data_IF_497974411280
#
_entry.id   IF_497974411280
#
_cell.length_a   1.000
_cell.length_b   1.000
_cell.length_c   1.000
_cell.angle_alpha   90.00
_cell.angle_beta   90.00
_cell.angle_gamma   90.00
#
_symmetry.space_group_name_H-M   'P 1'
#
loop_
_entity.id
_entity.type
_entity.pdbx_description
1 polymer ?
#
# COMPACT_ATOMS: atom_id res chain seq x y z
N UNK A 1 59.21 9.39 10.23
CA UNK A 1 58.42 8.93 8.99
C UNK A 1 56.87 9.78 9.26
N UNK A 2 56.87 10.94 8.25
CA UNK A 2 56.04 11.63 8.08
C UNK A 2 54.53 10.96 7.09
N UNK A 3 53.62 10.74 7.70
CA UNK A 3 52.47 10.83 7.32
C UNK A 3 52.11 11.88 5.87
N UNK A 4 51.49 11.61 4.49
CA UNK A 4 50.77 12.58 3.87
C UNK A 4 49.41 13.27 3.67
N UNK A 5 49.13 14.68 4.01
CA UNK A 5 48.06 15.06 4.06
C UNK A 5 47.46 15.47 2.65
N UNK A 6 46.09 15.21 2.88
CA UNK A 6 45.32 15.71 1.75
C UNK A 6 44.91 17.46 2.10
N UNK A 7 44.68 17.53 0.73
CA UNK A 7 44.01 19.19 1.02
C UNK A 7 42.36 19.28 0.92
N UNK A 8 41.87 19.85 1.27
CA UNK A 8 40.16 20.28 1.71
C UNK A 8 39.94 21.30 1.05
N UNK A 9 39.09 21.36 0.11
CA UNK A 9 38.73 22.29 -1.00
C UNK A 9 37.27 22.43 -0.46
N UNK A 10 37.44 23.98 -0.30
CA UNK A 10 36.45 24.97 0.08
C UNK A 10 35.54 25.23 -1.49
N UNK A 11 34.23 25.44 -1.35
CA UNK A 11 33.22 26.43 -1.08
C UNK A 11 32.22 26.39 -1.76
N UNK A 12 31.07 26.38 -1.37
CA UNK A 12 29.88 27.10 -1.61
C UNK A 12 29.17 28.39 -2.18
N UNK A 13 28.60 28.42 -2.84
CA UNK A 13 28.28 30.12 -2.72
C UNK A 13 26.52 30.09 -2.26
N UNK A 14 26.50 30.59 -1.18
CA UNK A 14 25.10 31.04 -0.54
C UNK A 14 24.82 32.32 -1.95
N UNK A 15 23.38 32.39 -2.12
CA UNK A 15 22.73 33.86 -2.85
C UNK A 15 21.70 34.03 -1.75
N UNK A 16 21.72 35.39 -1.36
CA UNK A 16 20.59 35.53 -0.32
C UNK A 16 19.76 36.85 -1.33
N UNK A 17 18.63 37.10 -0.56
CA UNK A 17 17.28 37.75 -0.94
C UNK A 17 17.84 39.01 -1.03
N UNK A 18 16.87 39.87 -1.37
CA UNK A 18 16.26 41.18 -1.44
C UNK A 18 15.65 42.10 -2.78
N UNK A 19 14.55 42.25 -2.73
CA UNK A 19 13.08 43.29 -2.01
C UNK A 19 12.84 44.25 -2.93
N UNK A 20 11.49 44.76 -2.74
CA UNK A 20 10.81 45.80 -3.19
C UNK A 20 10.96 46.18 -4.08
N UNK A 21 9.36 47.30 -5.05
CA UNK A 21 7.71 47.43 -4.30
C UNK A 21 7.53 47.97 -5.50
N UNK A 22 6.22 47.98 -5.31
CA UNK A 22 5.04 49.39 -5.57
C UNK A 22 4.88 49.53 -6.75
N UNK A 23 3.70 49.63 -7.48
CA UNK A 23 2.37 49.78 -7.12
C UNK A 23 1.43 50.90 -7.85
N UNK A 24 -0.46 50.92 -7.40
CA UNK A 24 -0.58 51.76 -7.96
C UNK A 24 -2.00 51.26 -9.27
N UNK A 25 -3.10 51.52 -8.94
CA UNK A 25 -4.63 51.59 -9.75
C UNK A 25 -5.04 52.43 -10.77
N UNK A 26 -6.09 52.54 -11.70
CA UNK A 26 -6.76 53.21 -11.87
C UNK A 26 -8.52 52.94 -12.88
N UNK A 27 -9.66 52.79 -12.20
CA UNK A 27 -10.46 52.43 -13.64
C UNK A 27 -11.33 53.78 -13.99
N UNK A 28 -12.31 53.52 -14.91
CA UNK A 28 -13.06 54.12 -15.54
C UNK A 28 -13.37 54.89 -17.22
N UNK A 29 -13.99 53.63 -17.65
CA UNK A 29 -15.85 54.32 -18.18
C UNK A 29 -15.68 54.96 -19.53
N UNK A 30 -16.60 54.58 -20.03
CA UNK A 30 -18.11 54.83 -21.25
C UNK A 30 -18.09 55.43 -21.92
N UNK A 31 -18.93 55.23 -23.51
CA UNK A 31 -19.66 55.57 -24.21
C UNK A 31 -19.29 55.06 -25.66
N UNK A 32 -20.28 54.21 -26.45
CA UNK A 32 -21.87 54.96 -26.74
C UNK A 32 -22.40 55.72 -28.01
N UNK A 33 -22.71 55.19 -29.03
CA UNK A 33 -23.75 56.04 -29.72
C UNK A 33 -24.89 55.21 -30.54
N UNK A 34 -26.11 55.84 -30.30
CA UNK A 34 -27.56 55.28 -30.84
C UNK A 34 -27.73 55.61 -32.32
N UNK A 35 -28.73 54.83 -33.42
CA UNK A 35 -29.92 55.23 -33.45
C UNK A 35 -30.19 54.42 -34.77
N UNK A 36 -31.92 54.41 -35.35
CA UNK A 36 -33.09 54.46 -35.13
C UNK A 36 -34.34 54.26 -35.94
N UNK A 37 -35.44 53.45 -35.09
CA UNK A 37 -36.40 53.05 -35.93
C UNK A 37 -37.48 53.52 -36.85
N UNK A 38 -37.95 53.17 -37.78
CA UNK A 38 -39.29 53.01 -36.71
C UNK A 38 -40.33 52.21 -37.25
N UNK A 39 -41.38 51.63 -37.28
CA UNK A 39 -42.57 50.57 -37.44
C UNK A 39 -43.58 50.60 -38.51
N UNK A 40 -44.16 49.33 -38.58
CA UNK A 40 -45.75 48.76 -39.27
C UNK A 40 -45.75 47.63 -38.33
N UNK A 41 -46.78 47.30 -37.91
CA UNK A 41 -47.92 46.16 -37.73
C UNK A 41 -49.23 46.02 -38.51
N UNK A 42 -49.90 45.28 -38.39
CA UNK A 42 -50.31 44.04 -38.31
C UNK A 42 -51.00 43.10 -38.78
N UNK A 43 -51.48 41.74 -38.85
CA UNK A 43 -52.29 40.26 -38.70
C UNK A 43 -52.21 39.25 -37.83
N UNK A 44 -52.70 38.17 -38.23
CA UNK A 44 -54.10 38.52 -36.45
C UNK A 44 -54.18 36.95 -35.94
N UNK A 45 -54.32 36.85 -35.04
CA UNK A 45 -54.69 35.70 -34.42
C UNK A 45 -54.42 34.70 -33.69
N UNK A 46 -54.95 33.98 -32.29
CA UNK A 46 -56.71 34.18 -32.28
C UNK A 46 -56.19 34.24 -30.49
N UNK A 47 -57.26 34.12 -29.27
CA UNK A 47 -57.38 34.57 -28.09
C UNK A 47 -56.64 33.57 -26.83
N UNK A 48 -55.92 34.37 -26.27
CA UNK A 48 -55.10 33.75 -24.80
C UNK A 48 -55.81 34.40 -23.72
N UNK A 49 -56.38 33.20 -23.19
CA UNK A 49 -56.85 33.61 -21.66
C UNK A 49 -56.55 34.27 -20.52
N UNK A 50 -56.92 34.80 -19.43
CA UNK A 50 -56.29 36.02 -18.88
C UNK A 50 -54.86 34.91 -17.76
N UNK A 51 -54.13 35.31 -17.55
CA UNK A 51 -52.42 35.20 -16.26
C UNK A 51 -53.68 34.86 -15.45
N UNK A 52 -53.04 33.80 -14.86
CA UNK A 52 -53.60 32.91 -13.59
C UNK A 52 -52.90 34.06 -12.21
N UNK A 53 -53.03 34.53 -11.18
CA UNK A 53 -52.19 34.85 -10.34
C UNK A 53 -50.96 33.52 -10.16
N UNK A 54 -49.78 33.87 -9.32
CA UNK A 54 -48.81 33.23 -9.34
C UNK A 54 -48.76 32.28 -7.80
N UNK A 55 -48.54 31.35 -7.87
CA UNK A 55 -48.76 30.68 -6.77
C UNK A 55 -47.39 31.13 -5.69
N UNK A 56 -47.49 31.03 -4.86
CA UNK A 56 -46.35 31.08 -3.54
C UNK A 56 -45.50 30.12 -3.98
N UNK A 57 -43.80 30.67 -3.39
CA UNK A 57 -42.92 29.87 -4.09
C UNK A 57 -42.92 28.85 -2.50
N UNK A 58 -42.27 27.66 -2.77
CA UNK A 58 -41.99 26.46 -1.78
C UNK A 58 -41.46 26.82 -0.35
N UNK A 59 -41.15 26.66 0.34
CA UNK A 59 -40.82 27.58 1.54
C UNK A 59 -39.88 26.46 1.54
N UNK A 60 -38.52 26.76 1.75
CA UNK A 60 -37.49 26.30 1.67
C UNK A 60 -37.12 25.20 2.77
N UNK A 61 -37.21 24.12 3.21
CA UNK A 61 -36.59 23.30 4.38
C UNK A 61 -35.89 23.61 4.98
N UNK A 62 -35.80 23.44 6.52
CA UNK A 62 -34.51 24.50 6.88
C UNK A 62 -33.91 23.87 6.72
N UNK A 63 -32.17 24.10 6.48
CA UNK A 63 -30.92 23.35 6.05
C UNK A 63 -30.32 22.74 7.50
N UNK A 64 -30.66 21.60 6.84
CA UNK A 64 -29.66 20.92 7.84
C UNK A 64 -28.58 21.05 8.71
N UNK A 65 -28.41 20.61 9.96
CA UNK A 65 -27.50 21.99 10.96
C UNK A 65 -26.21 20.95 10.25
N UNK A 66 -25.20 21.98 10.18
CA UNK A 66 -23.59 21.55 9.32
C UNK A 66 -22.97 20.11 9.99
N UNK A 67 -22.92 19.05 9.33
CA UNK A 67 -22.26 18.00 10.50
C UNK A 67 -21.46 18.57 11.52
N UNK A 68 -21.55 17.56 12.77
CA UNK A 68 -20.86 18.48 13.92
C UNK A 68 -19.76 18.13 13.42
N UNK A 69 -18.99 19.08 13.85
CA UNK A 69 -17.28 18.99 14.19
C UNK A 69 -16.97 17.88 14.60
N UNK A 70 -16.24 16.94 14.16
CA UNK A 70 -15.85 15.65 15.18
C UNK A 70 -15.12 16.30 16.24
N UNK A 71 -15.73 15.75 17.22
CA UNK A 71 -15.87 15.90 18.70
C UNK A 71 -13.86 15.69 19.01
N UNK A 72 -13.06 16.24 19.56
CA UNK A 72 -11.75 16.09 19.75
C UNK A 72 -11.97 14.55 20.55
N UNK A 73 -10.79 14.03 20.32
CA UNK A 73 -10.96 12.67 20.83
C UNK A 73 -11.11 12.81 22.01
N UNK A 74 -11.66 12.63 23.28
CA UNK A 74 -11.49 12.45 24.57
C UNK A 74 -10.01 12.02 25.15
N UNK A 75 -9.58 12.50 26.35
CA UNK A 75 -8.58 11.43 26.87
C UNK A 75 -8.65 10.48 27.45
N UNK A 76 -7.77 9.33 27.41
CA UNK A 76 -8.08 7.83 27.78
C UNK A 76 -8.01 8.41 29.47
N UNK A 77 -8.98 7.03 29.85
CA UNK A 77 -8.85 6.92 31.57
C UNK A 77 -8.29 5.89 31.98
N UNK A 78 -8.08 5.27 33.03
CA UNK A 78 -7.26 4.31 33.64
C UNK A 78 -8.45 3.20 33.27
N UNK A 79 -7.96 2.03 32.93
CA UNK A 79 -8.62 0.70 32.85
C UNK A 79 -10.04 1.02 31.71
N UNK A 80 -9.95 2.08 30.65
CA UNK A 80 -10.94 2.53 29.64
C UNK A 80 -10.54 0.97 28.33
N UNK A 81 -11.46 0.48 28.03
CA UNK A 81 -11.55 -0.39 26.76
C UNK A 81 -12.33 -0.07 25.80
N UNK A 82 -11.74 -0.40 24.47
CA UNK A 82 -13.17 0.06 22.72
C UNK A 82 -13.27 -1.36 23.17
N UNK A 83 -14.63 -0.92 22.04
CA UNK A 83 -15.36 -2.52 21.87
C UNK A 83 -15.12 -2.06 20.42
N UNK A 84 -14.51 -3.72 20.09
CA UNK A 84 -14.62 -4.08 18.51
C UNK A 84 -15.81 -4.77 18.36
N UNK A 85 -16.38 -3.88 17.04
CA UNK A 85 -17.79 -5.06 16.71
C UNK A 85 -17.09 -6.31 16.21
N UNK A 86 -17.80 -7.55 16.00
CA UNK A 86 -17.79 -8.35 14.98
C UNK A 86 -17.63 -8.41 13.90
N UNK A 87 -17.07 -8.95 13.19
CA UNK A 87 -16.63 -8.22 11.31
C UNK A 87 -15.22 -9.58 10.60
N UNK A 88 -15.63 -9.33 9.08
CA UNK A 88 -14.57 -9.40 8.41
C UNK A 88 -13.65 -8.73 8.67
N UNK A 89 -11.82 -9.47 8.79
CA UNK A 89 -10.55 -8.53 8.60
C UNK A 89 -9.80 -9.18 7.41
N UNK A 90 -9.31 -8.08 6.51
CA UNK A 90 -8.90 -8.11 5.97
C UNK A 90 -7.23 -9.00 5.80
N UNK A 91 -7.06 -10.13 6.74
CA UNK A 91 -5.02 -10.17 7.11
C UNK A 91 -4.16 -9.91 6.61
N UNK A 92 -3.11 -9.09 6.83
CA UNK A 92 -1.95 -9.01 6.05
C UNK A 92 -2.11 -8.08 5.16
N UNK A 93 -1.90 -7.72 4.21
CA UNK A 93 -1.07 -6.54 3.04
C UNK A 93 -1.50 -6.86 1.73
N UNK A 94 -1.72 -5.71 0.90
CA UNK A 94 -2.01 -6.02 -0.69
C UNK A 94 -0.93 -6.11 -1.64
N UNK A 95 -0.33 -7.86 -2.31
CA UNK A 95 0.87 -7.21 -2.66
C UNK A 95 1.35 -6.57 -3.82
N UNK A 96 2.48 -6.26 -4.17
CA UNK A 96 2.98 -4.80 -4.41
C UNK A 96 3.16 -3.61 -3.47
N UNK A 97 2.95 -3.78 -2.78
CA UNK A 97 2.45 -2.89 -1.52
C UNK A 97 4.83 -2.02 -1.16
N UNK A 98 5.00 -1.01 -1.06
CA UNK A 98 6.36 -0.64 -0.61
C UNK A 98 6.46 -1.00 1.14
N UNK A 99 7.67 -1.44 1.36
CA UNK A 99 7.94 -2.49 2.29
C UNK A 99 6.67 -3.59 3.00
N UNK A 100 6.30 -4.08 2.33
CA UNK A 100 5.52 -5.15 2.73
C UNK A 100 6.84 -6.57 2.80
N UNK A 101 6.69 -7.27 3.60
CA UNK A 101 7.14 -8.53 3.88
C UNK A 101 6.37 -9.74 3.51
N UNK A 102 6.08 -10.10 2.01
CA UNK A 102 5.17 -11.03 1.37
C UNK A 102 5.37 -12.73 1.99
N UNK A 103 6.89 -13.13 2.77
CA UNK A 103 7.20 -14.07 3.50
C UNK A 103 6.40 -14.09 4.85
N UNK A 104 6.09 -13.11 5.38
CA UNK A 104 5.44 -12.80 7.11
C UNK A 104 4.02 -12.55 6.68
N UNK A 105 3.38 -11.48 5.63
CA UNK A 105 2.24 -11.14 5.50
C UNK A 105 1.18 -11.63 4.74
N UNK A 106 -0.12 -11.94 5.06
CA UNK A 106 -1.24 -12.84 4.13
C UNK A 106 -1.15 -11.73 3.13
N UNK A 107 -2.19 -11.85 1.87
CA UNK A 107 -2.74 -11.11 0.58
C UNK A 107 -3.90 -10.59 0.95
N UNK A 108 -4.06 -10.28 2.13
CA UNK A 108 -5.96 -9.70 2.41
C UNK A 108 -6.90 -10.78 2.29
N UNK A 109 -6.15 -11.67 3.53
CA UNK A 109 -6.99 -13.22 3.66
C UNK A 109 -7.94 -12.55 4.15
N UNK A 110 -9.52 -12.70 3.86
CA UNK A 110 -10.86 -12.46 4.74
C UNK A 110 -10.78 -13.67 5.81
N UNK A 111 -10.68 -12.77 7.09
CA UNK A 111 -10.78 -13.97 8.21
C UNK A 111 -12.35 -12.85 9.13
N UNK A 112 -13.08 -13.79 9.57
CA UNK A 112 -14.31 -13.54 10.55
C UNK A 112 -13.91 -13.67 11.77
N UNK A 113 -13.58 -12.02 12.38
CA UNK A 113 -13.75 -12.36 13.98
C UNK A 113 -15.36 -12.23 14.76
N UNK A 114 -14.85 -12.50 15.82
CA UNK A 114 -15.75 -11.94 16.85
C UNK A 114 -15.63 -10.67 18.18
N UNK A 115 -16.79 -10.04 18.37
CA UNK A 115 -17.01 -9.04 18.80
C UNK A 115 -15.73 -8.61 20.04
N UNK A 116 -14.87 -8.66 20.41
CA UNK A 116 -13.72 -8.59 21.66
C UNK A 116 -14.18 -6.87 22.15
N UNK A 117 -13.05 -6.66 23.27
CA UNK A 117 -12.50 -5.59 23.49
C UNK A 117 -11.02 -5.52 24.27
N UNK A 118 -11.09 -4.43 23.47
CA UNK A 118 -9.56 -4.21 23.41
C UNK A 118 -9.32 -2.85 24.58
N UNK A 119 -7.82 -2.72 25.59
CA UNK A 119 -7.60 -1.63 26.45
C UNK A 119 -7.00 -0.94 25.45
N UNK A 120 -7.06 0.23 25.75
CA UNK A 120 -7.65 1.82 24.88
C UNK A 120 -5.72 2.04 25.07
N UNK A 121 -5.21 2.16 25.83
CA UNK A 121 -3.74 2.18 25.92
C UNK A 121 -2.73 1.07 25.90
N UNK A 122 -1.67 0.66 25.83
CA UNK A 122 -0.67 -0.59 26.25
C UNK A 122 -0.78 -0.22 27.74
N UNK A 123 -0.67 -1.68 28.58
CA UNK A 123 -1.04 -2.11 29.88
C UNK A 123 0.17 -1.56 30.63
N UNK A 124 -0.14 -0.66 31.81
CA UNK A 124 -1.06 -1.25 32.50
C UNK A 124 -2.62 -0.29 32.18
N UNK A 125 -2.55 -0.02 31.03
CA UNK A 125 -3.98 0.71 30.65
C UNK A 125 -4.22 2.19 31.45
N UNK A 126 -3.44 2.95 31.88
CA UNK A 126 -3.60 3.71 32.60
C UNK A 126 -2.58 4.88 32.31
N UNK A 127 -3.26 5.83 32.15
CA UNK A 127 -2.43 7.54 31.68
C UNK A 127 -1.58 7.91 32.62
N UNK A 128 -1.29 7.57 33.61
CA UNK A 128 -0.89 7.95 34.94
C UNK A 128 0.65 7.10 35.44
N UNK A 129 0.65 6.18 34.49
CA UNK A 129 1.39 4.88 34.52
C UNK A 129 2.42 4.65 32.88
N UNK A 130 3.61 4.47 33.07
CA UNK A 130 4.59 3.89 32.00
C UNK A 130 4.04 3.15 31.58
N UNK A 131 4.31 2.60 30.21
CA UNK A 131 3.75 1.27 29.66
C UNK A 131 4.74 0.63 30.44
N UNK A 132 4.53 -1.07 30.71
CA UNK A 132 5.30 -2.04 31.10
C UNK A 132 5.43 -2.69 29.92
N UNK A 133 7.33 -2.59 29.68
CA UNK A 133 7.97 -3.32 28.72
C UNK A 133 9.18 -4.28 29.75
N UNK A 134 10.18 -5.02 28.81
CA UNK A 134 10.92 -5.47 28.99
C UNK A 134 10.43 -7.27 30.05
N UNK A 135 9.48 -7.62 29.35
CA UNK A 135 8.75 -9.37 30.28
C UNK A 135 8.39 -9.90 28.90
N UNK A 136 8.38 -11.08 29.15
CA UNK A 136 8.46 -12.23 28.51
C UNK A 136 6.89 -12.57 28.05
N UNK A 137 6.88 -12.89 27.35
CA UNK A 137 5.23 -13.32 26.55
C UNK A 137 4.36 -13.78 27.43
N UNK A 138 4.73 -15.11 28.13
CA UNK A 138 4.13 -15.47 29.28
C UNK A 138 3.77 -14.56 30.30
N UNK A 139 4.64 -14.13 31.06
CA UNK A 139 4.61 -13.01 32.02
C UNK A 139 3.22 -11.95 31.52
N UNK A 140 3.70 -11.42 30.57
CA UNK A 140 2.53 -10.24 29.79
C UNK A 140 1.19 -11.21 30.09
N UNK A 141 0.89 -12.20 29.64
CA UNK A 141 -0.07 -13.38 29.63
C UNK A 141 -0.77 -13.20 30.86
N UNK A 142 0.06 -13.57 32.11
CA UNK A 142 -0.20 -13.98 33.36
C UNK A 142 -1.19 -12.44 33.98
N UNK A 143 -0.19 -10.71 33.42
CA UNK A 143 -0.83 -10.18 33.85
C UNK A 143 -2.28 -9.49 33.33
N UNK A 144 -2.19 -10.08 32.03
CA UNK A 144 -3.64 -9.78 31.47
C UNK A 144 -4.79 -10.69 32.69
N UNK A 145 -4.49 -11.83 32.70
CA UNK A 145 -4.85 -12.47 33.19
C UNK A 145 -5.23 -12.10 34.40
N UNK A 146 -4.37 -11.87 35.74
CA UNK A 146 -4.34 -11.26 37.12
C UNK A 146 -5.58 -10.09 36.75
N UNK A 147 -5.89 -9.63 35.37
CA UNK A 147 -7.26 -8.48 35.56
C UNK A 147 -8.40 -9.07 34.80
N UNK A 148 -8.44 -10.36 35.03
CA UNK A 148 -9.55 -11.50 34.22
C UNK A 148 -9.37 -10.68 33.04
N UNK A 149 -8.42 -10.65 31.89
CA UNK A 149 -8.47 -10.17 30.94
C UNK A 149 -7.20 -11.71 30.01
N UNK A 150 -7.06 -11.03 28.90
CA UNK A 150 -6.15 -12.25 28.35
C UNK A 150 -5.39 -11.51 27.39
N UNK A 151 -3.97 -11.78 26.93
CA UNK A 151 -3.19 -11.32 25.92
C UNK A 151 -4.16 -11.46 24.42
N UNK A 152 -3.93 -10.03 23.62
CA UNK A 152 -4.61 -10.02 22.22
C UNK A 152 -3.92 -10.77 21.80
N UNK A 153 -4.66 -11.69 20.86
CA UNK A 153 -4.35 -12.40 19.45
C UNK A 153 -3.55 -11.31 18.51
N UNK A 154 -3.02 -11.48 17.34
CA UNK A 154 -2.38 -10.79 16.81
C UNK A 154 -3.38 -10.33 15.02
N UNK A 155 -4.46 -11.27 15.24
CA UNK A 155 -6.02 -10.70 14.27
C UNK A 155 -6.65 -9.77 14.66
N UNK A 156 -6.70 -9.67 16.31
CA UNK A 156 -7.80 -8.86 16.83
C UNK A 156 -6.86 -7.15 17.08
N UNK A 157 -4.82 -7.74 17.50
CA UNK A 157 -4.30 -6.01 17.52
C UNK A 157 -4.44 -5.57 15.55
N UNK A 158 -4.25 -6.78 14.67
CA UNK A 158 -4.49 -5.75 13.66
C UNK A 158 -5.60 -5.04 13.23
N UNK A 159 -7.03 -6.15 13.55
CA UNK A 159 -8.33 -5.62 13.58
C UNK A 159 -9.19 -4.42 14.18
N UNK A 160 -8.01 -4.08 15.08
CA UNK A 160 -8.21 -2.95 16.21
C UNK A 160 -7.43 -1.64 15.24
N UNK A 161 -6.15 -2.13 15.15
CA UNK A 161 -5.22 -0.88 13.99
C UNK A 161 -5.88 -0.58 13.13
N UNK A 162 -6.07 -1.50 12.06
CA UNK A 162 -7.01 -0.83 10.35
C UNK A 162 -8.09 -0.35 10.82
N UNK A 163 -9.01 -0.49 11.89
CA UNK A 163 -10.42 -0.19 11.78
C UNK A 163 -11.11 -0.83 10.51
N UNK A 164 -12.71 -0.25 10.58
CA UNK A 164 -14.07 -1.27 9.80
C UNK A 164 -13.32 -1.41 8.78
N UNK A 165 -12.67 -0.77 7.83
CA UNK A 165 -13.01 -0.57 6.70
C UNK A 165 -11.70 -1.38 6.39
N UNK A 166 -10.82 -1.57 6.77
CA UNK A 166 -10.09 -2.37 6.53
C UNK A 166 -8.58 -2.23 5.94
N UNK A 167 -8.70 -0.82 5.22
CA UNK A 167 -8.04 -0.26 4.03
C UNK A 167 -6.38 0.29 4.58
N UNK A 168 -6.42 1.22 5.89
CA UNK A 168 -5.51 1.46 6.67
C UNK A 168 -4.07 0.79 6.75
N UNK A 169 -2.88 1.57 6.55
CA UNK A 169 -1.82 0.91 6.47
C UNK A 169 -0.99 1.48 8.04
N UNK A 170 -1.60 2.42 8.74
CA UNK A 170 -1.10 2.81 9.97
C UNK A 170 -2.19 2.99 10.64
N UNK A 171 -2.29 2.92 12.11
CA UNK A 171 -3.82 3.27 12.65
C UNK A 171 -4.25 4.67 12.70
N UNK A 172 -3.43 5.60 12.13
CA UNK A 172 -4.01 6.61 12.42
C UNK A 172 -4.62 7.14 10.68
N UNK A 173 -4.15 5.98 9.84
CA UNK A 173 -4.70 6.11 8.00
C UNK A 173 -3.60 5.31 7.33
N UNK A 174 -3.45 6.42 6.04
CA UNK A 174 -2.60 5.52 4.92
C UNK A 174 -1.02 6.05 5.36
N UNK A 175 -0.83 7.14 5.97
CA UNK A 175 0.33 7.84 6.46
C UNK A 175 0.30 7.73 7.85
N UNK A 176 1.63 7.83 8.20
CA UNK A 176 2.26 8.04 9.84
C UNK A 176 2.99 9.28 9.90
N UNK A 177 2.94 9.89 10.80
CA UNK A 177 3.91 10.71 11.41
C UNK A 177 4.37 11.18 12.66
N UNK A 178 5.59 10.00 12.98
CA UNK A 178 6.08 9.30 13.86
C UNK A 178 6.23 10.48 15.26
N UNK A 179 6.69 11.56 14.94
CA UNK A 179 6.86 12.47 15.56
C UNK A 179 5.84 13.35 16.40
N UNK A 180 5.12 13.52 15.44
CA UNK A 180 3.83 13.85 15.35
C UNK A 180 2.48 13.16 16.92
N UNK A 181 2.93 11.73 16.70
CA UNK A 181 2.30 10.81 17.54
C UNK A 181 3.20 10.88 18.70
N UNK A 182 4.51 11.31 18.74
CA UNK A 182 4.92 11.11 20.15
C UNK A 182 4.74 12.46 20.85
N UNK A 183 4.47 13.43 19.71
CA UNK A 183 3.67 14.67 20.70
C UNK A 183 2.26 14.69 21.17
N UNK A 184 1.71 14.24 20.82
CA UNK A 184 0.10 13.77 20.69
C UNK A 184 -0.83 12.50 20.04
N UNK A 185 -0.38 11.73 21.10
CA UNK A 185 -0.73 10.55 20.91
C UNK A 185 -2.26 9.78 20.31
N UNK A 186 -2.99 10.95 21.02
CA UNK A 186 -4.36 11.16 20.46
C UNK A 186 -4.94 11.72 19.29
N UNK A 187 -4.29 12.61 18.64
CA UNK A 187 -4.14 12.24 17.44
C UNK A 187 -3.63 11.50 16.53
N UNK A 188 -3.35 10.40 16.95
CA UNK A 188 -2.75 8.81 16.50
C UNK A 188 -3.59 7.96 16.84
N UNK A 189 -4.93 8.38 17.16
CA UNK A 189 -5.73 6.94 17.11
C UNK A 189 -6.06 6.02 15.97
N UNK A 190 -6.45 4.92 16.50
CA UNK A 190 -7.07 4.09 15.66
C UNK A 190 -8.00 4.83 15.01
N UNK A 191 -9.26 3.62 13.83
CA UNK A 191 -10.06 4.19 13.69
C UNK A 191 -11.39 4.30 14.63
N UNK A 192 -10.78 3.08 15.62
CA UNK A 192 -11.73 2.77 16.56
C UNK A 192 -11.48 3.21 17.69
N UNK A 193 -10.03 4.05 17.78
CA UNK A 193 -10.36 5.28 19.45
C UNK A 193 -9.32 4.34 19.81
N UNK A 194 -8.75 3.06 19.56
CA UNK A 194 -7.74 2.73 20.21
C UNK A 194 -6.23 3.15 20.11
N UNK A 195 -5.40 3.76 21.35
CA UNK A 195 -4.15 4.69 21.10
C UNK A 195 -3.21 3.44 20.97
N UNK A 196 -2.32 4.37 20.60
CA UNK A 196 -0.96 3.70 20.56
C UNK A 196 -0.33 2.61 19.69
N UNK A 197 -1.63 2.42 18.78
CA UNK A 197 -1.23 0.90 17.90
C UNK A 197 0.12 1.53 16.52
N UNK A 198 1.35 0.52 17.20
CA UNK A 198 2.62 0.27 16.64
C UNK A 198 3.16 1.44 16.38
N UNK A 199 2.82 2.86 17.10
CA UNK A 199 3.36 3.87 17.78
C UNK A 199 4.30 4.55 18.44
N UNK A 200 4.17 3.55 19.72
CA UNK A 200 4.99 3.28 21.11
C UNK A 200 5.73 2.25 21.75
N UNK A 201 5.61 1.53 20.99
CA UNK A 201 6.10 0.64 21.35
C UNK A 201 6.04 -1.15 20.72
N UNK A 202 6.58 -1.85 20.28
CA UNK A 202 6.03 -3.17 19.98
C UNK A 202 5.54 -3.87 21.21
N UNK A 203 4.33 -4.57 20.86
CA UNK A 203 3.59 -5.42 21.66
C UNK A 203 3.39 -6.71 21.44
N UNK A 204 4.00 -7.87 22.37
CA UNK A 204 3.31 -8.90 22.66
C UNK A 204 1.97 -9.80 21.86
N UNK A 205 1.49 -10.24 21.25
CA UNK A 205 0.10 -10.94 20.67
C UNK A 205 0.22 -12.49 21.52
N UNK A 206 -1.02 -13.14 21.63
CA UNK A 206 -1.39 -14.94 22.36
C UNK A 206 -0.70 -15.61 21.03
N UNK A 207 -0.38 -14.87 19.69
CA UNK A 207 -0.24 -16.03 18.48
C UNK A 207 0.86 -16.50 18.53
N UNK A 208 1.05 -17.53 18.65
CA UNK A 208 2.69 -18.05 17.79
C UNK A 208 3.15 -17.76 16.50
N UNK A 209 4.15 -18.17 16.07
CA UNK A 209 4.78 -17.81 14.83
C UNK A 209 4.25 -18.73 13.44
N UNK A 210 3.52 -18.42 12.38
CA UNK A 210 3.48 -18.82 11.13
C UNK A 210 3.65 -18.28 10.53
N UNK A 211 3.45 -18.58 8.53
CA UNK A 211 4.15 -17.93 7.33
C UNK A 211 5.31 -16.87 7.47
N UNK A 212 6.01 -17.48 7.00
CA UNK A 212 8.04 -17.47 7.12
C UNK A 212 8.03 -17.07 8.66
N UNK A 213 7.64 -16.92 9.40
CA UNK A 213 8.35 -17.12 11.11
C UNK A 213 7.50 -18.33 11.49
N UNK A 214 8.90 -18.34 12.47
CA UNK A 214 9.04 -20.26 12.98
C UNK A 214 7.70 -20.07 14.08
N UNK A 215 7.95 -21.60 14.10
CA UNK A 215 5.88 -21.87 15.02
C UNK A 215 6.44 -21.91 16.99
N UNK A 216 7.58 -22.01 16.65
CA UNK A 216 7.90 -22.19 18.21
C UNK A 216 8.49 -20.50 18.98
N UNK A 217 8.30 -19.49 18.34
CA UNK A 217 7.92 -17.57 18.17
C UNK A 217 6.94 -17.20 18.36
N UNK A 218 6.83 -16.20 19.59
CA UNK A 218 5.88 -15.39 19.71
C UNK A 218 5.86 -14.71 18.73
N UNK A 219 5.01 -13.85 18.34
CA UNK A 219 4.04 -12.95 17.51
C UNK A 219 3.99 -11.68 18.38
N UNK A 220 4.94 -10.33 18.01
CA UNK A 220 4.42 -9.15 17.89
C UNK A 220 4.47 -8.25 17.06
N UNK A 221 3.83 -7.16 17.51
CA UNK A 221 3.06 -6.15 16.24
C UNK A 221 3.56 -4.70 16.87
N UNK A 222 3.53 -3.74 15.61
CA UNK A 222 4.23 -2.70 16.06
C UNK A 222 5.99 -2.42 16.16
N UNK A 223 5.76 -1.16 16.59
CA UNK A 223 7.33 -0.56 16.91
C UNK A 223 7.69 0.66 17.76
N UNK A 224 8.75 0.61 18.23
CA UNK A 224 8.89 1.80 18.91
C UNK A 224 9.02 3.30 17.93
N UNK A 225 8.87 4.50 18.31
CA UNK A 225 9.21 5.50 18.13
C UNK A 225 9.74 5.37 16.87
N UNK A 226 10.93 5.39 16.80
CA UNK A 226 12.72 5.52 16.35
C UNK A 226 12.88 4.15 15.87
N UNK A 227 11.91 3.08 15.95
CA UNK A 227 12.07 2.41 14.48
C UNK A 227 11.59 2.96 13.09
N UNK A 228 12.12 2.07 12.43
CA UNK A 228 11.83 1.65 10.79
C UNK A 228 10.13 1.98 10.54
N UNK A 229 10.26 3.04 9.77
CA UNK A 229 8.78 2.61 9.52
C UNK A 229 7.83 2.14 9.06
N UNK A 230 8.44 0.88 8.24
CA UNK A 230 7.90 -0.57 7.60
C UNK A 230 7.11 -0.94 8.83
N UNK A 231 7.67 -1.08 9.96
CA UNK A 231 7.38 -1.83 10.97
C UNK A 231 6.28 -1.08 12.16
N UNK A 232 5.61 0.23 11.56
CA UNK A 232 4.63 0.62 12.41
C UNK A 232 3.50 0.22 11.49
N UNK A 233 3.46 -0.36 10.38
CA UNK A 233 2.37 -0.92 9.30
C UNK A 233 1.26 -2.09 10.30
N UNK A 234 0.12 -1.98 10.05
CA UNK A 234 -1.04 -2.44 10.91
C UNK A 234 -0.99 -3.99 10.73
N UNK A 235 -0.29 -4.56 9.20
CA UNK A 235 -0.07 -5.27 8.80
C UNK A 235 1.51 -6.09 9.39
N UNK A 236 2.70 -5.35 9.85
CA UNK A 236 3.47 -5.88 9.91
C UNK A 236 3.78 -6.92 11.38
N UNK A 237 4.35 -8.28 10.63
CA UNK A 237 4.64 -8.51 12.19
C UNK A 237 5.74 -9.64 12.00
N UNK A 238 6.62 -9.61 13.22
CA UNK A 238 7.55 -10.20 14.06
C UNK A 238 7.52 -11.35 14.86
N UNK A 239 8.25 -12.02 14.83
CA UNK A 239 8.58 -13.15 15.93
C UNK A 239 9.94 -12.96 16.18
N UNK A 240 9.83 -13.57 18.19
CA UNK A 240 11.01 -14.01 18.77
C UNK A 240 10.82 -14.98 19.56
N UNK A 241 11.69 -15.29 20.35
CA UNK A 241 11.47 -16.47 21.24
C UNK A 241 10.64 -16.33 22.12
N UNK A 242 9.58 -17.01 23.02
CA UNK A 242 8.06 -16.48 24.04
C UNK A 242 9.03 -15.71 25.31
N UNK A 243 10.08 -16.28 25.47
CA UNK A 243 11.57 -16.23 26.85
C UNK A 243 12.10 -14.45 26.69
N UNK A 244 11.92 -14.43 25.39
CA UNK A 244 12.63 -12.75 25.43
C UNK A 244 11.92 -11.97 26.21
N UNK A 245 12.60 -10.74 26.80
CA UNK A 245 12.69 -10.42 27.77
C UNK A 245 13.27 -8.85 26.74
N UNK A 246 12.30 -7.73 26.17
CA UNK A 246 12.88 -6.34 25.11
C UNK A 246 12.53 -5.35 25.96
N UNK A 247 13.22 -4.25 26.32
CA UNK A 247 12.36 -2.93 26.83
C UNK A 247 11.44 -1.97 25.50
N UNK A 248 11.92 -2.70 24.33
CA UNK A 248 11.40 -2.37 23.15
C UNK A 248 9.85 -2.97 22.97
N UNK A 249 9.00 -3.73 23.94
CA UNK A 249 8.18 -4.83 23.78
C UNK A 249 7.58 -5.00 25.06
N UNK A 250 6.19 -4.17 25.09
CA UNK A 250 5.23 -4.72 26.06
C UNK A 250 3.68 -5.23 25.61
N UNK A 251 2.71 -4.90 26.12
CA UNK A 251 1.86 -5.78 25.39
C UNK A 251 0.30 -4.69 25.51
N UNK A 252 -0.64 -5.36 25.33
CA UNK A 252 -2.04 -4.97 26.06
C UNK A 252 -2.88 -5.93 26.13
N UNK A 253 -3.93 -5.64 26.90
CA UNK A 253 -4.92 -7.09 27.00
C UNK A 253 -6.23 -6.94 26.53
N UNK A 254 -6.92 -7.80 26.01
CA UNK A 254 -8.07 -8.22 25.17
C UNK A 254 -9.28 -9.00 26.33
N UNK A 255 -10.59 -8.60 26.32
CA UNK A 255 -11.39 -9.35 26.50
C UNK A 255 -12.94 -10.22 25.81
N UNK A 256 -13.45 -10.88 26.13
CA UNK A 256 -14.19 -11.68 25.16
C UNK A 256 -13.83 -12.77 24.91
N UNK A 257 -14.61 -13.34 23.45
CA UNK A 257 -14.08 -14.82 23.27
C UNK A 257 -12.81 -14.48 22.13
N UNK A 258 -11.76 -15.32 22.54
CA UNK A 258 -10.70 -15.27 21.23
C UNK A 258 -10.87 -15.68 19.92
N UNK A 259 -10.90 -15.40 18.80
CA UNK A 259 -11.29 -16.11 18.19
C UNK A 259 -10.17 -17.12 17.39
N UNK A 260 -10.93 -18.01 16.99
CA UNK A 260 -10.24 -19.57 16.81
C UNK A 260 -9.72 -19.92 15.86
N UNK A 261 -10.09 -18.29 14.79
CA UNK A 261 -9.20 -18.23 13.21
C UNK A 261 -7.59 -17.92 13.87
N UNK A 262 -6.85 -19.08 12.96
CA UNK A 262 -5.38 -18.52 13.09
C UNK A 262 -4.58 -17.23 12.13
N UNK A 263 -3.83 -17.15 12.46
CA UNK A 263 -3.28 -16.09 11.39
C UNK A 263 -2.98 -16.77 10.04
N UNK A 264 -3.33 -16.66 8.73
CA UNK A 264 -3.46 -17.23 7.45
C UNK A 264 -2.29 -17.77 6.85
N UNK A 265 -2.33 -19.01 6.68
CA UNK A 265 -1.08 -19.84 5.86
C UNK A 265 -1.14 -20.29 4.65
N UNK A 266 -0.05 -19.72 3.27
CA UNK A 266 -0.51 -20.16 2.11
C UNK A 266 0.30 -21.51 1.99
N UNK A 267 0.09 -21.70 0.79
CA UNK A 267 1.26 -22.71 0.42
C UNK A 267 2.34 -22.10 -0.53
N UNK A 268 3.56 -23.05 -0.19
CA UNK A 268 4.42 -23.28 -0.69
C UNK A 268 3.99 -23.23 -2.35
N UNK A 269 4.53 -22.15 -3.04
CA UNK A 269 4.48 -22.30 -5.07
C UNK A 269 5.74 -22.56 -5.05
N UNK A 270 5.92 -22.75 -6.55
CA UNK A 270 7.03 -23.22 -7.53
C UNK A 270 7.69 -21.77 -7.44
N UNK A 271 9.28 -21.82 -7.91
CA UNK A 271 9.77 -20.24 -8.02
C UNK A 271 9.29 -19.89 -9.27
N UNK A 272 8.96 -20.60 -10.13
CA UNK A 272 8.80 -20.33 -12.11
C UNK A 272 7.72 -21.23 -12.51
N UNK A 273 6.82 -20.78 -13.01
CA UNK A 273 5.50 -21.94 -13.82
C UNK A 273 5.45 -21.29 -15.06
N UNK A 274 5.36 -21.09 -16.18
CA UNK A 274 4.80 -21.21 -17.30
C UNK A 274 3.91 -21.34 -17.36
N UNK A 275 2.56 -20.20 -17.43
CA UNK A 275 1.16 -20.27 -17.68
C UNK A 275 1.04 -20.09 -18.93
N UNK A 276 -0.59 -21.27 -19.27
CA UNK A 276 -1.49 -21.03 -20.41
C UNK A 276 -2.32 -20.21 -19.97
N UNK A 277 -2.38 -18.95 -20.67
CA UNK A 277 -3.18 -17.65 -20.88
C UNK A 277 -3.47 -17.58 -22.12
N UNK A 278 -5.25 -17.40 -22.33
CA UNK A 278 -5.62 -16.86 -23.58
C UNK A 278 -5.21 -15.67 -23.73
N UNK A 279 -5.19 -15.99 -25.24
CA UNK A 279 -4.69 -14.06 -25.46
C UNK A 279 -5.34 -12.81 -24.84
N UNK A 280 -7.12 -13.33 -25.39
CA UNK A 280 -8.33 -12.29 -25.00
C UNK A 280 -8.01 -12.00 -23.53
N UNK A 281 -8.00 -13.34 -22.43
CA UNK A 281 -7.45 -13.05 -21.03
C UNK A 281 -6.46 -12.31 -20.71
N UNK A 282 -4.95 -12.40 -21.35
CA UNK A 282 -3.83 -11.54 -20.88
C UNK A 282 -4.75 -9.83 -21.74
N UNK A 283 -4.98 -9.88 -22.32
CA UNK A 283 -5.40 -8.56 -23.04
C UNK A 283 -6.57 -7.99 -21.89
N UNK A 284 -7.36 -8.58 -20.94
CA UNK A 284 -8.26 -7.88 -19.82
C UNK A 284 -7.77 -7.40 -19.47
N UNK A 285 -6.78 -9.00 -18.50
CA UNK A 285 -6.21 -8.45 -17.48
C UNK A 285 -5.18 -7.13 -17.45
N UNK A 286 -4.85 -6.73 -18.99
CA UNK A 286 -3.51 -6.03 -18.97
C UNK A 286 -4.60 -4.79 -18.99
N UNK A 287 -5.62 -4.74 -19.79
CA UNK A 287 -6.83 -3.99 -19.72
C UNK A 287 -7.54 -3.08 -18.18
N UNK A 288 -7.28 -4.24 -17.36
CA UNK A 288 -7.74 -3.95 -15.77
C UNK A 288 -6.74 -3.34 -15.35
N UNK A 289 -5.50 -2.93 -15.58
CA UNK A 289 -4.53 -2.59 -14.76
C UNK A 289 -4.48 -0.99 -15.35
N UNK A 290 -4.68 0.01 -14.92
CA UNK A 290 -4.40 1.06 -15.64
C UNK A 290 -3.13 2.08 -16.31
N UNK A 291 -1.91 1.45 -15.74
CA UNK A 291 -0.61 2.09 -16.45
C UNK A 291 -0.42 1.02 -17.62
N UNK A 292 -1.50 -0.46 -17.53
CA UNK A 292 -1.19 -1.24 -18.76
C UNK A 292 -2.03 -0.95 -20.02
N UNK A 293 -3.47 -0.53 -19.22
CA UNK A 293 -4.60 -0.34 -20.54
C UNK A 293 -4.15 0.13 -21.67
N UNK A 294 -3.52 0.94 -21.79
CA UNK A 294 -2.91 1.75 -22.90
C UNK A 294 -2.51 0.50 -24.47
N UNK A 295 -1.69 -0.04 -23.87
CA UNK A 295 -1.21 -1.11 -25.06
C UNK A 295 -2.20 -2.56 -24.81
N UNK A 296 -3.07 -2.51 -24.03
CA UNK A 296 -3.75 -3.65 -23.77
C UNK A 296 -4.29 -3.98 -24.80
N UNK A 297 -5.23 -3.38 -25.70
CA UNK A 297 -6.15 -3.50 -27.32
C UNK A 297 -5.14 -4.56 -28.46
N UNK A 298 -3.81 -3.80 -28.33
CA UNK A 298 -3.25 -4.74 -29.31
C UNK A 298 -2.27 -5.77 -29.18
N UNK A 299 -2.15 -5.81 -27.52
CA UNK A 299 -0.83 -6.53 -26.89
C UNK A 299 -0.42 -7.70 -27.54
N UNK A 300 -0.02 -8.61 -27.83
CA UNK A 300 0.87 -10.12 -28.33
C UNK A 300 1.78 -10.06 -27.10
N UNK A 301 1.78 -11.31 -26.22
CA UNK A 301 3.27 -11.81 -26.23
C UNK A 301 4.18 -12.34 -26.58
N UNK A 302 5.52 -12.15 -26.95
CA UNK A 302 6.24 -12.76 -27.72
C UNK A 302 6.37 -14.45 -27.75
N UNK A 303 6.70 -14.85 -28.79
CA UNK A 303 6.84 -16.52 -28.58
C UNK A 303 8.20 -16.97 -28.88
N UNK A 304 8.37 -18.32 -28.76
CA UNK A 304 10.07 -18.77 -28.90
C UNK A 304 10.33 -18.28 -29.89
N UNK A 305 10.25 -18.24 -30.94
CA UNK A 305 10.90 -17.56 -32.01
C UNK A 305 11.29 -16.15 -32.24
N UNK A 306 10.46 -15.49 -31.55
CA UNK A 306 10.12 -14.18 -31.48
C UNK A 306 11.44 -13.72 -30.74
N UNK A 307 11.52 -14.14 -29.42
CA UNK A 307 12.58 -13.94 -28.53
C UNK A 307 13.75 -14.69 -29.49
N UNK A 308 14.30 -15.13 -29.99
CA UNK A 308 15.20 -15.87 -30.08
C UNK A 308 16.10 -14.57 -31.29
N UNK A 309 14.98 -13.90 -31.57
CA UNK A 309 15.13 -12.91 -32.91
C UNK A 309 16.15 -11.99 -31.84
N UNK A 310 15.97 -11.44 -31.09
CA UNK A 310 16.81 -11.03 -29.69
C UNK A 310 18.20 -11.64 -29.46
N UNK A 311 18.69 -12.72 -30.04
CA UNK A 311 19.76 -13.65 -29.81
C UNK A 311 20.53 -13.70 -30.93
N UNK A 312 21.83 -12.21 -31.27
CA UNK A 312 22.26 -12.57 -32.55
C UNK A 312 23.39 -13.70 -32.18
N UNK A 313 24.29 -13.64 -31.06
CA UNK A 313 24.68 -15.39 -31.28
C UNK A 313 23.73 -16.69 -30.92
N UNK A 314 22.60 -16.42 -31.26
CA UNK A 314 22.08 -17.57 -30.62
C UNK A 314 21.70 -18.69 -29.25
N UNK A 315 21.06 -19.36 -29.37
CA UNK A 315 20.77 -19.83 -27.94
C UNK A 315 21.66 -20.01 -26.96
N UNK A 316 23.17 -20.70 -27.31
CA UNK A 316 24.33 -20.86 -26.73
C UNK A 316 24.66 -19.88 -25.95
N UNK A 317 24.37 -18.63 -26.27
CA UNK A 317 24.73 -17.07 -25.24
C UNK A 317 23.80 -16.92 -24.02
N UNK A 318 23.05 -17.77 -23.86
CA UNK A 318 22.15 -17.72 -22.64
C UNK A 318 22.95 -18.40 -21.73
N UNK A 319 24.14 -18.65 -21.77
CA UNK A 319 24.71 -19.95 -20.72
C UNK A 319 24.04 -20.16 -19.36
N UNK A 320 22.94 -20.74 -19.57
CA UNK A 320 22.29 -21.97 -18.73
C UNK A 320 21.11 -20.99 -18.19
N UNK A 321 20.85 -20.04 -19.11
CA UNK A 321 19.10 -19.51 -18.54
C UNK A 321 18.27 -20.07 -19.93
N UNK A 322 17.09 -20.06 -19.05
CA UNK A 322 16.07 -20.60 -20.39
C UNK A 322 14.99 -19.42 -20.70
N UNK A 323 14.30 -19.21 -22.02
CA UNK A 323 13.50 -18.75 -22.57
C UNK A 323 12.28 -18.43 -21.98
N UNK A 324 11.39 -17.54 -21.43
CA UNK A 324 9.74 -17.95 -21.01
C UNK A 324 9.21 -16.78 -21.62
N UNK A 325 8.62 -17.86 -22.79
CA UNK A 325 7.80 -17.34 -23.98
C UNK A 325 6.56 -17.33 -23.30
N UNK A 326 5.57 -16.09 -23.38
CA UNK A 326 4.51 -15.95 -22.85
C UNK A 326 3.95 -15.26 -21.61
N UNK A 327 3.22 -15.94 -20.98
CA UNK A 327 3.29 -15.68 -19.49
C UNK A 327 4.33 -16.84 -18.27
N UNK A 328 5.17 -15.53 -17.71
CA UNK A 328 5.51 -16.36 -16.51
C UNK A 328 5.15 -15.94 -15.01
N UNK A 329 5.20 -16.97 -14.50
CA UNK A 329 4.32 -16.70 -12.89
C UNK A 329 5.88 -17.13 -12.36
N UNK A 330 6.39 -15.76 -11.70
CA UNK A 330 7.31 -15.96 -10.70
C UNK A 330 7.11 -15.27 -9.19
N UNK A 331 7.48 -16.46 -8.49
CA UNK A 331 7.70 -15.63 -6.97
C UNK A 331 9.43 -15.88 -6.75
N UNK A 332 9.42 -14.99 -6.51
CA UNK A 332 11.26 -14.23 -6.15
C UNK A 332 11.06 -14.92 -4.71
N UNK A 333 10.43 -14.72 -3.79
CA UNK A 333 10.67 -14.83 -2.00
C UNK A 333 8.71 -15.68 -2.06
N UNK A 334 8.87 -16.04 -0.81
CA UNK A 334 7.51 -16.78 -0.23
C UNK A 334 6.29 -16.13 -0.14
N UNK A 335 5.17 -16.35 -0.85
CA UNK A 335 3.78 -15.14 -0.54
C UNK A 335 4.29 -14.26 -1.27
N UNK A 336 5.09 -13.94 -2.10
CA UNK A 336 5.17 -13.22 -3.46
C UNK A 336 5.07 -13.71 -4.89
N UNK A 337 3.89 -13.14 -5.78
CA UNK A 337 3.25 -14.13 -6.76
C UNK A 337 3.15 -12.59 -7.91
N UNK A 338 4.08 -13.19 -9.14
CA UNK A 338 4.02 -11.55 -10.11
C UNK A 338 3.53 -12.36 -11.64
N UNK A 339 3.26 -12.06 -12.22
CA UNK A 339 2.86 -12.77 -13.80
C UNK A 339 3.88 -11.32 -14.11
N UNK A 340 4.91 -11.71 -15.00
CA UNK A 340 5.72 -11.69 -15.88
C UNK A 340 5.60 -11.57 -17.43
N UNK A 341 5.73 -11.26 -17.97
CA UNK A 341 5.45 -11.21 -19.91
C UNK A 341 5.71 -10.19 -20.11
N UNK A 342 6.39 -10.66 -21.32
CA UNK A 342 6.95 -9.61 -22.70
C UNK A 342 6.16 -9.61 -24.07
N UNK A 343 5.81 -9.05 -24.49
CA UNK A 343 5.40 -8.43 -25.74
C UNK A 343 5.39 -7.40 -26.53
N UNK A 344 4.55 -7.11 -27.87
CA UNK A 344 4.42 -5.99 -28.39
C UNK A 344 2.89 -5.76 -28.50
N UNK A 345 2.66 -4.61 -28.54
CA UNK A 345 1.22 -3.67 -28.97
C UNK A 345 1.42 -2.60 -29.50
N UNK A 346 1.00 -2.80 -30.87
CA UNK A 346 1.30 -1.64 -32.16
C UNK A 346 2.70 -1.56 -32.72
N UNK A 347 3.21 -0.50 -32.28
CA UNK A 347 4.86 -0.03 -32.17
C UNK A 347 5.51 -0.24 -31.30
N UNK A 348 5.46 -0.45 -30.09
CA UNK A 348 5.51 -0.86 -29.19
C UNK A 348 6.08 -1.82 -28.76
N UNK A 349 6.93 -2.26 -27.67
CA UNK A 349 7.62 -3.37 -27.38
C UNK A 349 7.47 -3.05 -25.85
N UNK A 350 7.31 -4.19 -25.07
CA UNK A 350 7.03 -3.97 -23.32
C UNK A 350 7.62 -5.44 -22.49
N UNK A 351 8.27 -4.80 -21.37
CA UNK A 351 8.35 -5.93 -20.40
C UNK A 351 6.81 -5.52 -18.98
N UNK A 352 6.17 -6.09 -18.74
CA UNK A 352 4.77 -6.36 -17.86
C UNK A 352 5.03 -7.30 -16.69
N UNK A 353 4.90 -6.14 -15.30
CA UNK A 353 5.07 -7.20 -14.31
C UNK A 353 3.49 -6.93 -13.49
N UNK A 354 2.79 -7.81 -13.32
CA UNK A 354 1.26 -7.94 -12.41
C UNK A 354 1.01 -8.74 -11.41
N UNK A 355 0.75 -8.12 -9.93
CA UNK A 355 0.65 -9.21 -9.48
C UNK A 355 -1.05 -9.62 -9.38
N UNK A 356 -1.34 -10.62 -9.11
CA UNK A 356 -2.69 -11.59 -8.85
C UNK A 356 -2.98 -11.20 -7.75
N UNK A 357 -4.34 -10.49 -7.47
CA UNK A 357 -4.95 -10.75 -6.05
C UNK A 357 -5.90 -11.72 -5.61
N UNK A 358 -6.05 -12.20 -4.29
CA UNK A 358 -7.00 -13.32 -3.94
C UNK A 358 -8.72 -13.51 -4.83
N UNK A 359 -8.95 -12.23 -5.10
CA UNK A 359 -10.50 -11.65 -5.78
C UNK A 359 -10.59 -12.09 -6.90
N UNK A 360 -9.27 -12.19 -7.37
CA UNK A 360 -8.90 -12.27 -9.28
C UNK A 360 -8.22 -11.07 -9.95
N UNK A 361 -8.13 -10.19 -9.24
CA UNK A 361 -8.24 -8.55 -9.52
C UNK A 361 -6.73 -8.77 -9.73
N UNK A 362 -5.91 -7.67 -10.44
CA UNK A 362 -4.72 -7.70 -11.01
C UNK A 362 -4.02 -6.27 -10.50
N UNK A 363 -2.80 -6.22 -10.17
CA UNK A 363 -2.36 -4.90 -9.83
C UNK A 363 -0.84 -4.77 -10.50
N UNK A 364 -0.53 -3.60 -10.64
CA UNK A 364 0.58 -2.75 -11.11
C UNK A 364 2.02 -3.41 -10.63
N UNK A 365 2.84 -4.50 -11.15
CA UNK A 365 3.85 -4.22 -10.35
C UNK A 365 4.83 -3.09 -10.30
N UNK A 366 5.29 -3.60 -12.01
CA UNK A 366 6.36 -2.58 -12.97
C UNK A 366 6.04 -3.09 -14.14
N UNK A 367 6.71 -2.11 -15.15
CA UNK A 367 6.42 -2.18 -16.55
C UNK A 367 7.66 -1.17 -17.00
N UNK A 368 7.72 -1.66 -18.21
CA UNK A 368 9.38 -0.84 -18.75
C UNK A 368 8.81 -1.10 -20.53
N UNK A 369 8.77 0.13 -21.43
CA UNK A 369 8.26 0.58 -22.74
C UNK A 369 9.17 0.78 -23.33
N UNK A 370 9.46 0.41 -24.24
CA UNK A 370 10.12 0.94 -25.51
C UNK A 370 9.02 1.17 -26.85
N UNK A 371 8.63 2.57 -26.57
CA UNK A 371 8.13 2.95 -27.58
C UNK A 371 8.71 3.61 -28.76
N UNK A 372 7.66 3.26 -29.77
CA UNK A 372 8.29 2.93 -31.50
C UNK A 372 9.25 2.10 -31.67
N UNK A 373 9.19 0.67 -31.00
CA UNK A 373 10.17 -0.01 -31.33
C UNK A 373 9.46 -1.47 -30.95
N UNK A 374 8.85 -2.01 -31.64
CA UNK A 374 8.22 -3.32 -32.00
C UNK A 374 8.90 -4.66 -31.63
N UNK A 375 10.51 -4.31 -31.87
CA UNK A 375 11.28 -5.27 -31.69
C UNK A 375 11.35 -5.93 -30.80
N UNK A 376 11.84 -8.12 -30.52
CA UNK A 376 11.88 -8.48 -29.71
C UNK A 376 12.10 -8.29 -27.96
N UNK A 377 11.34 -8.69 -26.70
CA UNK A 377 12.23 -8.61 -25.68
C UNK A 377 12.42 -10.00 -25.31
N UNK A 378 13.80 -10.75 -25.37
CA UNK A 378 13.70 -12.13 -24.63
C UNK A 378 13.59 -11.62 -23.08
N UNK A 379 13.07 -12.87 -22.71
CA UNK A 379 12.45 -12.76 -21.15
C UNK A 379 13.32 -14.18 -20.75
N UNK A 380 14.28 -14.48 -19.70
CA UNK A 380 14.84 -15.21 -19.68
C UNK A 380 14.75 -15.41 -18.18
N UNK A 381 15.04 -17.17 -17.82
CA UNK A 381 15.06 -17.91 -15.87
C UNK A 381 16.50 -18.52 -15.71
N UNK A 382 16.54 -19.21 -14.88
CA UNK A 382 17.11 -20.11 -14.24
C UNK A 382 16.60 -20.61 -12.88
N UNK A 383 16.37 -21.73 -12.81
CA UNK A 383 16.33 -22.14 -11.62
C UNK A 383 17.39 -21.88 -10.84
N UNK A 384 18.77 -22.26 -10.75
CA UNK A 384 19.27 -21.56 -9.61
C UNK A 384 19.25 -20.16 -9.30
N UNK A 385 18.47 -19.11 -10.23
CA UNK A 385 18.68 -17.98 -9.45
C UNK A 385 17.59 -17.69 -9.19
N UNK A 386 16.62 -17.88 -8.13
CA UNK A 386 15.29 -17.33 -7.93
C UNK A 386 14.96 -15.63 -7.77
N UNK A 387 15.83 -14.81 -7.50
CA UNK A 387 15.70 -13.36 -7.31
C UNK A 387 15.68 -12.44 -8.05
N UNK A 388 16.08 -13.02 -9.61
CA UNK A 388 15.88 -11.87 -11.07
C UNK A 388 15.65 -13.05 -11.90
N UNK A 389 14.90 -12.09 -12.81
CA UNK A 389 14.83 -12.59 -14.19
C UNK A 389 15.71 -11.47 -15.29
N UNK A 390 16.25 -12.12 -16.20
CA UNK A 390 16.69 -10.94 -17.04
C UNK A 390 15.65 -11.15 -18.27
N UNK A 391 16.30 -9.60 -18.61
CA UNK A 391 15.46 -9.18 -20.07
C UNK A 391 16.30 -8.57 -21.35
N UNK A 392 16.39 -8.70 -22.34
CA UNK A 392 17.03 -7.92 -23.11
C UNK A 392 16.50 -7.80 -24.41
N UNK A 393 16.34 -6.79 -25.27
CA UNK A 393 15.83 -6.44 -26.71
C UNK A 393 16.98 -7.25 -27.76
N UNK A 394 18.65 -7.43 -27.33
CA UNK A 394 19.68 -7.61 -27.55
C UNK A 394 20.53 -8.58 -26.50
N UNK A 395 20.64 -9.53 -26.87
CA UNK A 395 20.99 -10.89 -25.56
C UNK A 395 22.95 -10.94 -25.98
N UNK A 396 23.46 -10.34 -24.73
CA UNK A 396 25.02 -9.97 -25.28
C UNK A 396 25.69 -8.30 -25.47
N UNK A 397 24.67 -8.08 -25.98
CA UNK A 397 24.82 -6.51 -26.96
C UNK A 397 24.93 -5.26 -25.47
N UNK A 398 25.60 -4.68 -25.70
CA UNK A 398 26.44 -3.93 -24.69
C UNK A 398 25.46 -3.16 -24.01
N UNK A 399 24.63 -2.14 -23.08
CA UNK A 399 23.24 -1.51 -22.34
C UNK A 399 22.44 -1.81 -23.08
N UNK A 400 22.10 -3.19 -24.01
CA UNK A 400 20.35 -3.28 -24.20
C UNK A 400 20.63 -4.76 -23.73
N UNK A 401 19.97 -4.29 -21.95
CA UNK A 401 19.09 -4.87 -21.16
C UNK A 401 18.97 -4.74 -19.75
N UNK A 402 18.47 -5.70 -19.23
CA UNK A 402 18.71 -5.54 -17.64
C UNK A 402 17.83 -6.71 -17.20
N UNK A 403 17.42 -6.31 -15.78
CA UNK A 403 16.33 -7.36 -14.89
C UNK A 403 15.07 -7.01 -14.46
N UNK A 404 14.46 -7.71 -14.04
CA UNK A 404 12.99 -7.92 -13.22
C UNK A 404 13.69 -8.69 -11.69
N UNK A 405 13.43 -7.46 -10.89
CA UNK A 405 14.18 -7.89 -9.34
C UNK A 405 13.24 -7.54 -8.40
N UNK A 406 13.11 -8.49 -7.21
CA UNK A 406 12.83 -7.83 -5.97
C UNK A 406 13.87 -6.65 -5.23
N UNK A 407 13.53 -5.81 -5.49
CA UNK A 407 14.60 -4.56 -4.78
C UNK A 407 14.20 -4.89 -3.36
N UNK A 408 14.97 -4.86 -2.81
CA UNK A 408 15.59 -5.00 -0.95
C UNK A 408 14.98 -3.48 -0.27
N UNK A 409 15.33 -2.68 -0.61
CA UNK A 409 15.50 -1.34 -0.05
C UNK A 409 13.62 -1.41 0.34
N UNK A 410 12.96 -1.64 -0.59
CA UNK A 410 11.42 -1.13 -0.71
C UNK A 410 10.77 -2.43 -0.68
N UNK A 411 10.87 -3.62 -0.93
CA UNK A 411 10.72 -5.04 -1.10
C UNK A 411 9.49 -4.88 -2.61
N UNK A 412 9.64 -3.87 -3.59
CA UNK A 412 8.93 -3.80 -4.70
C UNK A 412 9.75 -4.67 -5.70
N UNK A 413 9.00 -5.76 -6.46
CA UNK A 413 9.22 -5.97 -7.72
C UNK A 413 9.44 -4.61 -8.97
N UNK A 414 10.39 -4.43 -9.40
CA UNK A 414 10.93 -3.66 -10.29
C UNK A 414 12.00 -3.93 -11.86
N UNK A 415 11.58 -3.35 -12.75
CA UNK A 415 12.34 -3.13 -13.86
C UNK A 415 13.42 -2.62 -13.88
N UNK A 416 14.57 -3.02 -14.36
CA UNK A 416 16.15 -2.26 -14.46
C UNK A 416 16.73 -2.82 -15.39
N UNK A 417 16.95 -1.76 -16.06
CA UNK A 417 18.11 -1.36 -16.88
C UNK A 417 19.55 -1.49 -16.19
N UNK A 418 20.73 -2.54 -17.49
CA UNK A 418 21.48 -2.39 -16.36
C UNK A 418 22.94 -2.21 -18.25
#
# INVERSE_FOLDING_TARGET
>A
MRRPRHPRGRRSPRWAESLRAAGLAASLACGGAETSAPAESPDAGPPIEAPAEPAPAPTEPPAAPPPAEPEAPAPPRAGETVAIPAGTLAVGSRPGRPHRRAENEADRVPVELPAFEIDRLPYPNDPAAPPRTGLSRPEAARLCEAEGKRLCTELEWERACRGPEGDRTFAPGASLDRDACREDPLACASAEGVLQLGTLQAEWTASDGNRGLMEDQAVFRGAAPDGELPLHRCAARRATRPTTTSRHIGFRCCSGPAPEATYPTEPTVARFRMLEVELEELRRVLASVPELAPWAADFRPFDEQEMLRALPEGVESLHGWELAPGVLRWAPVDGELAWVVTGRSGEDSLVAVLHPMPDGSYVHGASFIREGESGPIALAWTPPSHGELLWSPCWGCLAEGGAVVLREEDRRIVVVQR
#
